data_IF_572415003830
#
_entry.id   IF_572415003830
#
_cell.length_a   1.000
_cell.length_b   1.000
_cell.length_c   1.000
_cell.angle_alpha   90.00
_cell.angle_beta   90.00
_cell.angle_gamma   90.00
#
_symmetry.space_group_name_H-M   'P 1'
#
loop_
_entity.id
_entity.type
_entity.pdbx_description
1 polymer ?
#
# COMPACT_ATOMS: atom_id res chain seq x y z
N UNK A 1 29.34 10.72 12.36
CA UNK A 1 28.03 10.51 12.20
C UNK A 1 26.58 10.99 11.45
N UNK A 2 27.15 11.86 10.93
CA UNK A 2 25.76 12.89 10.52
C UNK A 2 25.66 12.43 8.90
N UNK A 3 26.74 12.21 8.10
CA UNK A 3 26.78 11.88 6.90
C UNK A 3 25.68 10.55 6.13
N UNK A 4 25.64 9.45 7.15
CA UNK A 4 24.31 8.27 6.47
C UNK A 4 23.22 9.31 6.89
N UNK A 5 23.11 9.71 7.97
CA UNK A 5 22.00 10.08 8.56
C UNK A 5 21.06 11.17 7.22
N UNK A 6 22.23 12.22 6.81
CA UNK A 6 21.84 12.68 5.94
C UNK A 6 20.87 12.25 4.83
N UNK A 7 22.04 11.63 3.90
CA UNK A 7 22.01 10.83 2.74
C UNK A 7 20.75 9.67 3.28
N UNK A 8 20.35 9.55 3.66
CA UNK A 8 19.12 8.73 4.05
C UNK A 8 17.47 9.50 4.17
N UNK A 9 18.21 10.80 5.03
CA UNK A 9 16.59 11.82 4.70
C UNK A 9 16.67 12.34 3.17
N UNK A 10 17.89 12.53 2.62
CA UNK A 10 18.30 12.91 1.19
C UNK A 10 17.37 11.62 0.56
N UNK A 11 17.29 10.81 0.94
CA UNK A 11 16.67 9.44 -0.14
C UNK A 11 14.98 9.72 0.76
N UNK A 12 14.77 9.84 1.54
CA UNK A 12 13.31 9.93 1.43
C UNK A 12 12.63 11.01 0.93
N UNK A 13 13.34 12.09 0.90
CA UNK A 13 12.75 12.93 0.32
C UNK A 13 12.64 12.62 -1.51
N UNK A 14 13.90 12.13 -2.35
CA UNK A 14 13.74 11.98 -3.58
C UNK A 14 12.75 10.84 -3.53
N UNK A 15 12.14 9.68 -2.98
CA UNK A 15 11.50 9.05 -2.88
C UNK A 15 10.04 8.95 -2.68
N UNK A 16 10.03 9.98 -1.27
CA UNK A 16 8.53 10.39 -0.93
C UNK A 16 7.64 11.50 -1.10
N UNK A 17 8.87 12.97 -1.48
CA UNK A 17 8.63 14.09 -1.58
C UNK A 17 9.44 15.04 0.07
N UNK A 18 9.41 14.24 0.96
CA UNK A 18 9.69 15.12 2.11
C UNK A 18 10.07 14.08 3.21
N UNK A 19 10.93 14.42 4.34
CA UNK A 19 11.10 13.60 4.85
C UNK A 19 9.81 12.92 5.97
N UNK A 20 10.32 11.48 6.42
CA UNK A 20 8.78 10.91 6.75
C UNK A 20 8.59 10.96 7.71
N UNK A 21 9.84 11.77 8.72
CA UNK A 21 9.61 12.03 9.95
C UNK A 21 8.81 13.21 10.18
N UNK A 22 8.83 14.51 9.00
CA UNK A 22 7.71 15.52 9.04
C UNK A 22 6.04 15.06 8.80
N UNK A 23 6.47 13.97 7.97
CA UNK A 23 4.73 12.97 7.61
C UNK A 23 4.17 12.67 9.02
N UNK A 24 4.66 11.70 9.10
CA UNK A 24 4.43 11.00 10.17
C UNK A 24 4.40 12.05 11.81
N UNK A 25 5.21 13.04 11.74
CA UNK A 25 4.48 13.98 12.49
C UNK A 25 3.75 15.15 12.40
N UNK A 26 2.95 15.24 11.37
CA UNK A 26 1.75 16.00 10.90
C UNK A 26 0.40 14.68 11.41
N UNK A 27 1.18 13.56 11.29
CA UNK A 27 -0.53 12.91 11.73
C UNK A 27 -0.35 12.53 12.90
N UNK A 28 0.72 12.20 13.56
CA UNK A 28 0.59 11.95 14.96
C UNK A 28 -0.53 13.18 15.72
N UNK A 29 0.25 14.42 15.77
CA UNK A 29 -0.26 15.47 16.20
C UNK A 29 -1.71 16.06 15.68
N UNK A 30 -2.32 15.37 14.74
CA UNK A 30 -3.44 15.72 13.69
C UNK A 30 -4.38 14.93 14.65
N UNK A 31 -4.13 13.63 14.46
CA UNK A 31 -4.74 12.42 15.04
C UNK A 31 -4.76 12.10 16.89
N UNK A 32 -3.80 12.83 17.44
CA UNK A 32 -3.66 12.60 18.68
C UNK A 32 -3.00 11.22 19.48
N UNK A 33 -2.65 10.33 18.14
CA UNK A 33 -1.94 9.55 18.57
C UNK A 33 -0.28 9.50 19.16
N UNK A 34 -0.08 8.30 19.80
CA UNK A 34 1.02 7.85 19.89
C UNK A 34 1.87 7.19 18.84
N UNK A 35 3.49 7.15 18.79
CA UNK A 35 4.16 6.75 17.80
C UNK A 35 3.55 5.10 17.68
N UNK A 36 3.33 4.19 18.82
CA UNK A 36 3.20 2.15 18.96
C UNK A 36 1.56 2.63 17.94
N UNK A 37 0.72 3.62 18.37
CA UNK A 37 -0.53 3.32 17.77
C UNK A 37 -0.74 3.84 16.61
N UNK A 38 0.01 4.89 15.73
CA UNK A 38 0.32 5.46 14.60
C UNK A 38 1.07 3.81 13.62
N UNK A 39 1.80 3.40 14.54
CA UNK A 39 2.85 2.19 13.53
C UNK A 39 1.61 0.82 13.42
N UNK A 40 0.89 0.79 14.40
CA UNK A 40 -0.20 -0.24 14.57
C UNK A 40 -1.51 -0.09 13.30
N UNK A 41 -1.87 0.99 13.43
CA UNK A 41 -2.56 1.78 12.32
C UNK A 41 -1.77 1.43 10.98
N UNK A 42 -0.49 1.52 10.91
CA UNK A 42 -0.02 1.55 9.37
C UNK A 42 0.77 0.10 8.98
N UNK A 43 0.30 -0.88 10.09
CA UNK A 43 1.05 -2.32 10.04
C UNK A 43 2.49 -2.06 10.22
N UNK A 44 2.86 -1.09 10.89
CA UNK A 44 4.36 -1.28 11.06
C UNK A 44 5.01 -1.72 12.30
N UNK A 45 5.56 -1.70 13.14
CA UNK A 45 6.62 -2.39 14.15
C UNK A 45 6.84 -0.66 14.62
N UNK A 46 6.49 -0.38 15.98
CA UNK A 46 7.21 0.62 16.70
C UNK A 46 8.39 1.26 16.20
N UNK A 47 9.66 0.22 16.85
CA UNK A 47 10.71 0.53 16.07
C UNK A 47 11.12 0.83 14.96
N UNK A 48 10.52 0.31 13.46
CA UNK A 48 10.46 0.82 12.25
C UNK A 48 10.14 2.19 12.14
N UNK A 49 9.01 2.00 12.88
CA UNK A 49 8.33 3.73 12.82
C UNK A 49 9.32 4.65 13.17
N UNK A 50 10.38 4.47 14.50
CA UNK A 50 11.13 5.73 14.97
C UNK A 50 12.29 5.59 14.20
N UNK A 51 12.71 4.56 13.45
CA UNK A 51 13.79 4.58 12.81
C UNK A 51 13.69 5.17 12.03
N UNK A 52 12.68 4.73 11.41
CA UNK A 52 12.15 5.57 9.61
C UNK A 52 11.82 7.35 10.15
N UNK A 53 11.22 7.73 11.13
CA UNK A 53 10.62 9.23 11.35
C UNK A 53 12.59 9.81 11.93
N UNK A 54 13.66 9.15 12.82
CA UNK A 54 14.91 9.74 13.00
C UNK A 54 15.86 9.91 11.56
N UNK A 55 15.27 9.19 10.71
CA UNK A 55 16.32 9.34 9.04
C UNK A 55 17.25 8.42 9.64
N UNK A 56 16.97 7.40 10.32
CA UNK A 56 18.23 5.84 10.57
C UNK A 56 17.86 5.21 9.31
N UNK A 57 16.65 5.14 9.00
CA UNK A 57 16.00 4.19 7.78
C UNK A 57 15.39 4.95 6.96
N UNK A 58 16.08 5.26 5.42
CA UNK A 58 15.42 6.00 4.74
C UNK A 58 14.34 5.33 3.58
N UNK A 59 13.86 3.78 3.73
CA UNK A 59 12.69 3.35 2.78
C UNK A 59 11.87 2.42 3.60
N UNK A 60 10.59 2.51 3.43
CA UNK A 60 9.25 1.97 3.25
C UNK A 60 9.57 0.35 2.61
N UNK A 61 10.05 -0.58 3.04
CA UNK A 61 10.41 -1.94 2.21
C UNK A 61 8.80 -2.32 1.97
N UNK A 62 7.71 -2.24 2.85
CA UNK A 62 6.14 -3.17 2.53
C UNK A 62 5.46 -2.13 0.94
N UNK A 63 5.51 -2.30 0.37
CA UNK A 63 4.24 -1.00 -0.84
C UNK A 63 3.23 -0.78 0.34
N UNK A 64 2.43 -2.17 1.24
CA UNK A 64 1.20 -1.88 1.65
C UNK A 64 1.09 -1.27 2.85
N UNK A 65 2.52 -1.25 3.31
CA UNK A 65 2.53 0.24 4.57
C UNK A 65 1.86 1.47 3.97
N UNK A 66 3.08 2.07 2.64
CA UNK A 66 2.99 3.15 1.82
C UNK A 66 1.55 3.26 1.50
N UNK A 67 0.68 2.40 0.88
CA UNK A 67 -0.88 2.39 0.66
C UNK A 67 -1.40 2.88 1.92
N UNK A 68 -1.41 2.16 3.00
CA UNK A 68 -1.96 3.08 4.28
C UNK A 68 -1.88 4.27 4.80
N UNK A 69 -0.19 4.53 4.35
CA UNK A 69 -0.14 5.90 4.77
C UNK A 69 -0.90 7.37 3.87
N UNK A 70 -0.55 6.72 2.30
CA UNK A 70 -1.20 7.82 1.34
C UNK A 70 -2.84 7.86 1.27
N UNK A 71 -3.32 6.72 1.95
CA UNK A 71 -4.75 6.62 2.33
C UNK A 71 -5.15 7.47 3.67
N UNK A 72 -4.55 7.02 4.48
CA UNK A 72 -4.74 7.94 6.21
C UNK A 72 -4.45 8.94 5.65
N UNK A 73 -3.19 9.80 4.76
CA UNK A 73 -2.59 10.92 4.84
C UNK A 73 -4.21 12.12 4.10
N UNK A 74 -4.44 11.05 3.40
CA UNK A 74 -5.82 11.68 2.19
C UNK A 74 -7.24 12.02 3.23
N UNK A 75 -7.26 10.44 3.91
CA UNK A 75 -8.44 10.74 4.26
C UNK A 75 -8.27 11.67 6.14
N UNK A 76 -7.40 11.93 6.16
CA UNK A 76 -7.14 13.06 7.74
C UNK A 76 -7.27 14.51 6.97
N UNK A 77 -6.72 14.81 5.89
CA UNK A 77 -6.64 15.87 4.78
C UNK A 77 -7.97 16.45 4.73
N UNK A 78 -8.94 15.57 4.34
CA UNK A 78 -10.28 15.88 4.37
C UNK A 78 -10.59 16.37 5.28
N UNK A 79 -11.60 18.14 5.15
CA UNK A 79 -11.75 19.16 5.61
C UNK A 79 -13.01 18.51 7.04
N UNK A 80 -13.95 17.52 6.35
CA UNK A 80 -15.04 17.06 7.33
C UNK A 80 -14.23 16.26 8.42
N UNK A 81 -12.91 15.74 8.32
CA UNK A 81 -12.45 15.05 9.04
C UNK A 81 -12.68 15.13 10.60
N UNK A 82 -12.52 16.97 11.31
CA UNK A 82 -12.87 17.17 12.18
C UNK A 82 -13.99 17.44 13.00
N UNK A 83 -15.39 17.30 11.76
CA UNK A 83 -16.82 17.12 12.11
C UNK A 83 -17.21 16.01 12.37
N UNK A 84 -16.69 14.88 11.93
CA UNK A 84 -16.70 13.23 12.20
C UNK A 84 -16.67 13.06 13.95
N UNK A 85 -17.22 12.21 14.18
CA UNK A 85 -17.72 11.98 15.46
C UNK A 85 -16.24 10.84 15.91
N UNK A 86 -16.05 10.96 17.20
CA UNK A 86 -14.40 10.59 17.45
C UNK A 86 -14.60 8.73 17.33
N UNK A 87 -15.47 8.30 18.05
CA UNK A 87 -16.04 6.70 17.17
C UNK A 87 -15.88 6.35 15.49
N UNK A 88 -16.59 7.25 15.08
CA UNK A 88 -16.55 7.36 13.10
C UNK A 88 -14.93 7.59 13.09
N UNK A 89 -14.24 8.34 13.45
CA UNK A 89 -13.14 8.46 13.38
C UNK A 89 -11.73 7.28 13.53
N UNK A 90 -12.31 6.48 14.63
CA UNK A 90 -11.71 5.38 15.42
C UNK A 90 -12.22 4.50 14.37
N UNK A 91 -13.10 4.05 14.26
CA UNK A 91 -13.76 3.13 13.36
C UNK A 91 -13.04 3.18 11.41
N UNK A 92 -12.65 4.17 10.78
CA UNK A 92 -12.19 4.81 9.86
C UNK A 92 -10.48 4.43 9.92
N UNK A 93 -9.97 4.64 11.54
CA UNK A 93 -7.99 4.43 11.11
C UNK A 93 -8.73 2.60 11.65
N UNK A 94 -9.47 1.93 12.09
CA UNK A 94 -9.35 0.72 12.06
C UNK A 94 -9.55 -0.42 10.80
N UNK A 95 -10.18 0.85 9.63
CA UNK A 95 -10.93 0.07 8.34
C UNK A 95 -9.54 0.60 7.25
N UNK A 96 -8.38 1.73 7.69
CA UNK A 96 -6.99 1.80 7.35
C UNK A 96 -6.11 0.82 7.28
N UNK A 97 -6.17 -0.06 8.86
CA UNK A 97 -5.30 -1.21 8.90
C UNK A 97 -6.27 -2.53 8.31
N UNK A 98 -7.15 -2.51 8.37
CA UNK A 98 -7.78 -3.38 7.61
C UNK A 98 -7.78 -3.57 5.84
N UNK A 99 -7.76 -2.39 5.64
CA UNK A 99 -8.09 -2.21 4.05
C UNK A 99 -7.41 -2.99 2.95
N UNK A 100 -5.85 -3.43 3.31
CA UNK A 100 -5.25 -4.26 2.71
C UNK A 100 -5.21 -6.08 2.36
N UNK A 101 -6.23 -6.15 3.80
CA UNK A 101 -7.06 -7.37 3.51
C UNK A 101 -8.57 -7.54 2.52
N UNK A 102 -9.11 -6.14 2.84
CA UNK A 102 -10.17 -5.63 2.38
C UNK A 102 -9.88 -4.58 0.74
N UNK A 103 -8.54 -5.01 -0.09
CA UNK A 103 -9.26 -4.74 -1.32
C UNK A 103 -9.82 -5.41 -2.53
N UNK A 104 -10.07 -6.41 -1.71
CA UNK A 104 -11.37 -7.16 -2.07
C UNK A 104 -12.74 -6.78 -1.64
N UNK A 105 -13.78 -5.99 -1.97
CA UNK A 105 -14.83 -5.61 -1.86
C UNK A 105 -15.19 -4.41 -1.34
N UNK A 106 -15.77 -3.85 -2.19
CA UNK A 106 -16.53 -2.49 -2.24
C UNK A 106 -17.63 -2.46 -2.93
N UNK A 107 -19.05 -3.14 -3.22
CA UNK A 107 -20.06 -2.42 -3.32
C UNK A 107 -20.71 -2.96 -2.22
N UNK A 108 -21.55 -2.24 -1.68
CA UNK A 108 -22.81 -2.36 -0.44
C UNK A 108 -24.22 -2.67 -0.92
N UNK A 109 -25.11 -3.38 -0.41
CA UNK A 109 -25.59 -3.47 1.06
C UNK A 109 -26.55 -4.58 0.78
N UNK A 110 -26.50 -5.46 1.54
CA UNK A 110 -27.64 -6.18 2.38
C UNK A 110 -27.17 -7.51 3.16
N UNK A 111 -27.47 -8.15 4.15
CA UNK A 111 -27.17 -9.01 5.29
C UNK A 111 -28.54 -10.48 4.70
N UNK A 112 -27.71 -11.46 5.37
CA UNK A 112 -27.27 -11.60 6.57
C UNK A 112 -25.90 -12.92 6.74
N UNK A 113 -25.62 -13.29 7.90
CA UNK A 113 -24.17 -13.74 8.33
C UNK A 113 -24.21 -15.08 8.34
N UNK A 114 -23.10 -15.79 7.44
CA UNK A 114 -22.77 -16.93 7.86
C UNK A 114 -21.00 -17.33 7.13
N UNK A 115 -19.87 -17.57 7.64
CA UNK A 115 -18.98 -18.52 6.90
C UNK A 115 -17.64 -17.32 6.93
N UNK A 116 -16.57 -18.28 7.57
CA UNK A 116 -15.00 -17.41 7.35
C UNK A 116 -14.59 -17.33 5.50
N UNK A 117 -14.54 -15.89 5.54
CA UNK A 117 -14.26 -15.71 4.00
C UNK A 117 -12.79 -16.82 3.60
N UNK A 118 -12.66 -17.27 2.88
CA UNK A 118 -10.88 -18.00 2.20
C UNK A 118 -10.70 -16.78 1.57
N UNK A 119 -9.33 -16.30 1.82
CA UNK A 119 -8.67 -15.11 1.74
C UNK A 119 -8.37 -15.09 -0.03
N UNK A 120 -9.10 -14.44 -1.11
CA UNK A 120 -9.16 -14.35 -1.93
C UNK A 120 -8.07 -14.93 -2.71
N UNK A 121 -7.88 -15.27 -3.80
CA UNK A 121 -6.60 -15.56 -4.83
C UNK A 121 -5.65 -14.38 -5.25
N UNK A 122 -4.14 -14.23 -4.51
CA UNK A 122 -3.73 -13.44 -4.74
C UNK A 122 -3.71 -12.82 -6.57
N UNK A 123 -3.44 -14.12 -7.03
CA UNK A 123 -3.49 -13.83 -8.62
C UNK A 123 -4.68 -13.23 -9.39
N UNK A 124 -5.78 -14.00 -8.86
CA UNK A 124 -7.02 -13.67 -9.33
C UNK A 124 -7.36 -11.75 -9.18
N UNK A 125 -6.74 -11.41 -8.02
CA UNK A 125 -6.99 -10.20 -7.75
C UNK A 125 -6.12 -9.14 -8.70
N UNK A 126 -4.63 -9.76 -8.83
CA UNK A 126 -3.80 -9.00 -9.94
C UNK A 126 -4.52 -9.18 -11.22
N UNK A 127 -5.04 -9.92 -11.25
CA UNK A 127 -5.68 -10.44 -13.29
C UNK A 127 -6.86 -8.99 -13.27
N UNK A 128 -7.57 -8.89 -11.97
CA UNK A 128 -8.63 -8.44 -12.42
C UNK A 128 -8.18 -7.13 -12.38
N UNK A 129 -7.66 -6.58 -11.50
CA UNK A 129 -6.86 -4.88 -11.18
C UNK A 129 -6.03 -5.00 -12.87
N UNK A 130 -5.45 -5.57 -13.72
CA UNK A 130 -4.74 -5.20 -14.81
C UNK A 130 -5.53 -5.56 -15.74
N UNK A 131 -6.72 -5.89 -15.38
CA UNK A 131 -8.06 -5.77 -16.55
C UNK A 131 -9.29 -4.87 -16.65
N UNK A 132 -9.27 -4.32 -15.73
CA UNK A 132 -10.14 -3.04 -15.16
C UNK A 132 -9.10 -1.63 -15.95
N UNK A 133 -7.69 -1.51 -15.44
CA UNK A 133 -7.15 -0.75 -15.60
C UNK A 133 -6.83 -0.69 -17.14
N UNK A 134 -7.03 -1.68 -18.16
CA UNK A 134 -6.14 -1.98 -19.76
C UNK A 134 -6.28 -3.20 -20.35
N UNK A 135 -7.16 -2.90 -21.72
CA UNK A 135 -7.46 -4.16 -22.62
C UNK A 135 -6.34 -5.22 -22.62
N UNK A 136 -6.20 -6.31 -22.88
CA UNK A 136 -5.38 -7.70 -22.99
C UNK A 136 -4.53 -6.40 -24.14
N UNK A 137 -4.82 -6.12 -24.98
CA UNK A 137 -4.19 -5.51 -26.44
C UNK A 137 -3.44 -4.50 -25.89
N UNK A 138 -3.78 -3.73 -24.94
CA UNK A 138 -2.82 -2.41 -24.16
C UNK A 138 -2.11 -3.06 -23.54
N UNK A 139 -2.65 -3.85 -22.66
CA UNK A 139 -1.64 -4.52 -21.79
C UNK A 139 0.04 -5.08 -22.69
N UNK A 140 -0.55 -5.84 -23.68
CA UNK A 140 0.68 -6.21 -24.46
C UNK A 140 1.87 -5.55 -25.01
N UNK A 141 1.10 -4.21 -25.55
CA UNK A 141 1.64 -2.98 -25.87
C UNK A 141 2.41 -2.21 -25.55
N UNK A 142 1.84 -2.16 -23.93
CA UNK A 142 2.76 -1.90 -22.96
C UNK A 142 3.58 -2.47 -22.21
N UNK A 143 3.80 -4.18 -22.51
CA UNK A 143 4.87 -4.63 -22.22
C UNK A 143 5.84 -4.86 -23.45
N UNK A 144 5.68 -4.57 -24.41
CA UNK A 144 6.64 -4.56 -25.63
C UNK A 144 7.25 -3.35 -25.64
N UNK A 145 6.78 -2.25 -25.09
CA UNK A 145 7.53 -1.13 -24.63
C UNK A 145 8.58 -1.24 -23.83
N UNK A 146 8.34 -2.25 -22.82
CA UNK A 146 9.12 -2.53 -21.61
C UNK A 146 10.48 -3.77 -21.77
N UNK A 147 9.75 -3.61 -23.22
CA UNK A 147 11.08 -5.37 -23.17
C UNK A 147 12.48 -5.13 -23.73
N UNK A 148 12.49 -3.98 -23.81
CA UNK A 148 13.64 -3.50 -24.40
C UNK A 148 15.03 -3.17 -22.86
N UNK A 149 14.36 -2.71 -21.98
CA UNK A 149 14.92 -1.76 -20.66
C UNK A 149 14.64 -2.51 -19.81
N UNK A 150 13.31 -3.12 -19.34
CA UNK A 150 12.63 -4.05 -18.45
C UNK A 150 11.93 -5.03 -18.61
N UNK A 151 12.84 -6.39 -19.00
CA UNK A 151 12.58 -7.47 -19.22
C UNK A 151 11.98 -8.11 -18.09
N UNK A 152 11.68 -8.46 -17.56
CA UNK A 152 11.28 -9.04 -15.99
C UNK A 152 9.73 -8.22 -15.70
N UNK A 153 9.83 -7.16 -15.98
CA UNK A 153 8.29 -5.93 -16.01
C UNK A 153 7.67 -6.54 -17.72
N UNK A 154 8.33 -6.17 -18.69
CA UNK A 154 7.36 -7.12 -19.74
C UNK A 154 6.64 -8.39 -19.42
N UNK A 155 7.41 -9.86 -18.84
CA UNK A 155 7.38 -10.84 -18.73
C UNK A 155 5.86 -10.87 -17.56
N UNK A 156 6.27 -9.96 -16.39
CA UNK A 156 5.14 -10.00 -15.36
C UNK A 156 4.03 -9.56 -16.00
N UNK A 157 3.45 -8.20 -16.88
CA UNK A 157 2.84 -7.69 -17.38
C UNK A 157 2.21 -8.45 -18.15
N UNK A 158 2.84 -9.70 -18.82
CA UNK A 158 2.34 -10.72 -20.53
C UNK A 158 1.22 -11.50 -19.12
N UNK A 159 2.14 -12.12 -18.44
CA UNK A 159 1.87 -13.00 -17.18
C UNK A 159 0.69 -13.25 -16.82
N UNK A 160 0.56 -12.00 -15.89
CA UNK A 160 -0.66 -11.11 -15.57
C UNK A 160 -1.91 -10.61 -15.80
N UNK A 161 -1.29 -10.08 -16.96
CA UNK A 161 -2.26 -9.11 -17.77
C UNK A 161 -3.47 -9.89 -18.90
N UNK A 162 -2.21 -10.47 -19.84
CA UNK A 162 -2.78 -11.22 -20.88
C UNK A 162 -2.91 -12.66 -20.88
N UNK A 163 -2.07 -13.79 -19.72
CA UNK A 163 -1.69 -14.80 -19.51
C UNK A 163 -3.04 -16.10 -18.93
N UNK A 164 -3.10 -17.02 -18.88
CA UNK A 164 -3.91 -17.72 -18.31
C UNK A 164 -3.76 -17.97 -16.31
N UNK A 165 -4.54 -17.64 -15.65
CA UNK A 165 -4.58 -18.12 -14.17
C UNK A 165 -3.66 -18.64 -13.52
N UNK A 166 -3.45 -20.13 -14.24
CA UNK A 166 -2.71 -21.16 -13.98
C UNK A 166 -1.61 -20.84 -14.16
N UNK A 167 -1.03 -19.97 -15.60
CA UNK A 167 0.13 -19.73 -15.51
C UNK A 167 0.99 -18.78 -14.83
N UNK A 168 -0.07 -17.60 -14.69
CA UNK A 168 0.25 -16.32 -13.71
C UNK A 168 0.27 -17.56 -11.87
N UNK A 169 -0.36 -18.03 -11.72
CA UNK A 169 0.04 -19.04 -10.42
C UNK A 169 1.11 -19.34 -10.16
N UNK A 170 2.07 -20.08 -10.90
CA UNK A 170 3.38 -20.77 -10.95
C UNK A 170 3.93 -19.02 -11.02
N UNK A 171 4.20 -18.28 -12.12
CA UNK A 171 4.99 -17.11 -11.92
C UNK A 171 5.08 -16.63 -10.41
N UNK A 172 3.72 -16.47 -9.87
CA UNK A 172 3.75 -15.72 -8.59
C UNK A 172 4.32 -16.83 -7.12
N UNK A 173 4.16 -17.64 -7.94
CA UNK A 173 4.98 -18.84 -6.86
C UNK A 173 6.42 -18.91 -6.41
N UNK A 174 6.85 -18.45 -7.90
CA UNK A 174 8.38 -18.33 -7.82
C UNK A 174 8.74 -17.20 -7.53
N UNK A 175 7.98 -15.76 -7.28
CA UNK A 175 8.43 -14.64 -7.27
C UNK A 175 8.36 -14.44 -5.68
N UNK A 176 7.44 -15.16 -4.75
CA UNK A 176 7.29 -14.72 -3.26
C UNK A 176 8.21 -16.19 -2.69
N UNK A 177 8.88 -16.74 -3.25
CA UNK A 177 10.21 -17.76 -2.54
C UNK A 177 10.73 -17.42 -2.45
#
# INVERSE_FOLDING_TARGET
MTDAHTRNVERQIEWYGEPLGDRFGRLLARLGLSQAQLAGVLGLSAPMLSQLMSGHRSKISSPAVLSRLLHLEAMVGDATWDELPPDEQSRRLADVRAAERSTLTMVTPEAPPARPQQAGDPVTVIQDVLRAVASAAELEAAAHLLERDHPDLAEALRVFGTGRTPDARAYYSRLVR
#
